data_IF_819191578550
#
_entry.id   IF_819191578550
#
_cell.length_a   1.000
_cell.length_b   1.000
_cell.length_c   1.000
_cell.angle_alpha   90.00
_cell.angle_beta   90.00
_cell.angle_gamma   90.00
#
_symmetry.space_group_name_H-M   'P 1'
#
loop_
_entity.id
_entity.type
_entity.pdbx_description
1 polymer ?
#
# COMPACT_ATOMS: atom_id res chain seq x y z
N UNK A 1 -11.81 11.46 -26.15
CA UNK A 1 -11.90 11.36 -24.23
C UNK A 1 -11.12 10.87 -23.91
N UNK A 2 -10.33 11.50 -23.05
CA UNK A 2 -9.55 10.90 -22.26
C UNK A 2 -9.78 9.97 -21.23
N UNK A 3 -9.11 8.56 -21.68
CA UNK A 3 -10.17 7.53 -20.61
C UNK A 3 -9.05 7.39 -19.08
N UNK A 4 -10.04 7.09 -18.68
CA UNK A 4 -10.23 7.16 -17.17
C UNK A 4 -9.45 5.96 -16.85
N UNK A 5 -8.36 6.47 -16.09
CA UNK A 5 -6.78 5.36 -14.97
C UNK A 5 -7.19 4.93 -14.23
N UNK A 6 -7.59 3.76 -13.46
CA UNK A 6 -8.00 3.70 -12.66
C UNK A 6 -6.53 3.06 -11.96
N UNK A 7 -6.18 4.09 -10.31
CA UNK A 7 -5.40 3.26 -9.40
C UNK A 7 -5.69 2.55 -8.35
N UNK A 8 -5.17 2.01 -8.22
CA UNK A 8 -5.52 0.59 -6.63
C UNK A 8 -4.79 1.49 -5.41
N UNK A 9 -4.67 1.16 -4.42
CA UNK A 9 -4.51 2.09 -3.24
C UNK A 9 -4.84 0.80 -2.21
N UNK A 10 -3.37 0.24 -1.66
CA UNK A 10 -3.70 -0.79 -0.72
C UNK A 10 -3.17 -0.32 0.80
N UNK A 11 -3.90 -0.68 1.75
CA UNK A 11 -3.89 -0.13 2.69
C UNK A 11 -4.70 1.46 2.95
N UNK A 12 -5.47 1.59 1.88
CA UNK A 12 -6.18 2.62 1.81
C UNK A 12 -6.78 3.45 3.31
N UNK A 13 -7.17 2.76 3.97
CA UNK A 13 -7.59 2.95 5.76
C UNK A 13 -6.21 3.33 6.59
N UNK A 14 -5.10 2.93 6.40
CA UNK A 14 -3.58 3.22 6.68
C UNK A 14 -3.42 5.41 6.84
N UNK A 15 -2.69 5.34 7.77
CA UNK A 15 -2.14 7.12 7.26
C UNK A 15 -1.84 7.46 6.22
N UNK A 16 -0.61 6.36 5.39
CA UNK A 16 -0.25 6.49 3.86
C UNK A 16 -1.23 6.61 3.41
N UNK A 17 -2.19 4.94 3.14
CA UNK A 17 -3.15 4.98 2.15
C UNK A 17 -3.83 6.02 1.90
N UNK A 18 -4.33 6.88 3.07
CA UNK A 18 -5.65 7.99 3.37
C UNK A 18 -4.56 9.00 2.32
N UNK A 19 -3.47 9.43 2.62
CA UNK A 19 -2.64 10.36 2.24
C UNK A 19 -2.85 9.91 0.46
N UNK A 20 -2.59 8.69 0.21
CA UNK A 20 -2.58 8.97 -1.26
C UNK A 20 -3.69 9.28 -1.95
N UNK A 21 -4.77 8.76 -1.04
CA UNK A 21 -6.27 8.46 -1.81
C UNK A 21 -6.51 10.22 -1.65
N UNK A 22 -6.54 10.71 -0.33
CA UNK A 22 -6.37 12.40 -0.46
C UNK A 22 -5.65 13.13 -1.84
N UNK A 23 -4.43 12.85 -2.07
CA UNK A 23 -3.70 13.34 -3.28
C UNK A 23 -4.40 13.79 -4.05
N UNK A 24 -4.47 11.98 -4.78
CA UNK A 24 -5.38 11.89 -6.00
C UNK A 24 -6.25 12.12 -6.39
N UNK A 25 -7.23 12.26 -5.29
CA UNK A 25 -8.58 13.23 -5.04
C UNK A 25 -8.93 14.64 -5.17
N UNK A 26 -7.90 15.18 -4.68
CA UNK A 26 -8.11 16.54 -4.61
C UNK A 26 -6.89 17.75 -5.78
N UNK A 27 -5.88 17.06 -6.51
CA UNK A 27 -5.51 17.57 -7.33
C UNK A 27 -6.29 17.57 -8.70
N UNK A 28 -6.09 18.82 -9.06
CA UNK A 28 -6.92 19.24 -10.47
C UNK A 28 -6.56 18.70 -11.66
N UNK A 29 -4.70 18.16 -11.78
CA UNK A 29 -4.37 17.84 -12.55
C UNK A 29 -4.91 15.90 -12.75
N UNK A 30 -5.29 15.43 -11.79
CA UNK A 30 -5.04 14.16 -11.41
C UNK A 30 -7.16 13.71 -11.33
N UNK A 31 -7.57 14.78 -11.77
CA UNK A 31 -9.16 14.44 -12.04
C UNK A 31 -9.46 13.36 -12.92
N UNK A 32 -8.73 12.94 -13.75
CA UNK A 32 -8.87 12.08 -14.80
C UNK A 32 -8.42 10.24 -14.57
N UNK A 33 -8.26 9.99 -12.45
CA UNK A 33 -8.02 9.12 -12.58
C UNK A 33 -9.44 8.47 -11.38
N UNK A 34 -9.59 7.33 -11.54
CA UNK A 34 -10.49 6.64 -10.42
C UNK A 34 -9.78 6.06 -9.49
N UNK A 35 -10.14 6.14 -8.32
CA UNK A 35 -9.09 5.49 -7.43
C UNK A 35 -10.26 4.32 -6.15
N UNK A 36 -9.44 3.03 -6.58
CA UNK A 36 -9.91 1.92 -6.04
C UNK A 36 -8.90 1.88 -4.39
N UNK A 37 -9.94 2.01 -3.42
CA UNK A 37 -9.10 1.77 -2.01
C UNK A 37 -9.38 0.34 -1.59
N UNK A 38 -8.11 -0.03 -1.26
CA UNK A 38 -8.39 -1.60 -1.20
C UNK A 38 -8.35 -1.87 0.72
N UNK A 39 -9.31 -2.57 1.52
CA UNK A 39 -9.06 -2.84 2.73
C UNK A 39 -10.02 -3.86 3.02
N UNK A 40 -9.75 -4.58 4.22
CA UNK A 40 -10.00 -5.79 4.51
C UNK A 40 -12.02 -5.99 4.94
N UNK A 41 -12.29 -4.85 5.58
CA UNK A 41 -13.88 -5.12 5.83
C UNK A 41 -14.27 -3.51 5.00
N UNK A 42 -14.91 -3.39 3.91
CA UNK A 42 -15.69 -1.64 3.69
C UNK A 42 -16.52 -1.87 4.25
N UNK A 43 -17.27 -2.37 5.37
CA UNK A 43 -18.28 -1.86 6.15
C UNK A 43 -17.69 -1.21 7.49
N UNK A 44 -15.96 -1.28 7.56
CA UNK A 44 -15.67 -0.99 8.98
C UNK A 44 -15.73 0.36 8.78
N UNK A 45 -15.47 0.61 10.46
CA UNK A 45 -15.73 2.37 10.37
C UNK A 45 -14.21 3.01 9.90
N UNK A 46 -13.20 2.46 9.55
CA UNK A 46 -11.95 3.14 8.75
C UNK A 46 -12.60 3.32 7.36
N UNK A 47 -13.35 2.46 6.75
CA UNK A 47 -14.01 2.54 5.81
C UNK A 47 -14.71 3.28 5.41
N UNK A 48 -15.73 3.39 6.50
CA UNK A 48 -16.99 4.72 6.34
C UNK A 48 -16.32 5.75 6.51
N UNK A 49 -15.03 6.21 7.38
CA UNK A 49 -14.40 7.29 7.71
C UNK A 49 -13.83 7.68 6.54
N UNK A 50 -12.97 7.04 5.70
CA UNK A 50 -12.30 7.39 4.14
C UNK A 50 -13.62 7.70 2.74
N UNK A 51 -14.80 7.35 2.94
CA UNK A 51 -15.74 7.59 2.44
C UNK A 51 -16.29 8.93 2.65
N UNK A 52 -16.54 9.12 4.12
CA UNK A 52 -17.45 10.08 4.41
C UNK A 52 -15.96 11.04 4.26
N UNK A 53 -15.01 11.57 4.40
CA UNK A 53 -14.25 12.36 4.06
C UNK A 53 -13.72 13.16 2.88
N UNK A 54 -14.41 11.95 1.96
CA UNK A 54 -14.31 12.56 0.39
C UNK A 54 -15.78 12.11 -0.10
N UNK A 55 -16.97 12.30 0.15
CA UNK A 55 -17.98 12.14 -0.49
C UNK A 55 -18.55 13.24 -1.46
N UNK A 56 -17.64 14.42 -1.56
CA UNK A 56 -17.40 15.32 -2.62
C UNK A 56 -16.82 14.91 -3.97
N UNK A 57 -16.36 13.49 -4.04
CA UNK A 57 -15.81 13.46 -4.70
C UNK A 57 -16.30 12.46 -6.05
N UNK A 58 -17.45 12.46 -5.74
CA UNK A 58 -18.39 11.56 -6.74
C UNK A 58 -17.95 10.35 -6.72
N UNK A 59 -18.16 9.56 -7.75
CA UNK A 59 -17.71 8.01 -8.20
C UNK A 59 -16.28 7.91 -8.69
N UNK A 60 -15.38 8.49 -8.28
CA UNK A 60 -14.47 8.91 -8.37
C UNK A 60 -13.46 8.07 -7.29
N UNK A 61 -14.19 7.46 -5.99
CA UNK A 61 -13.87 6.56 -5.11
C UNK A 61 -14.48 5.39 -4.88
N UNK A 62 -14.12 4.35 -4.84
CA UNK A 62 -14.97 2.97 -4.39
C UNK A 62 -13.42 2.75 -3.68
N UNK A 63 -14.29 1.53 -2.76
CA UNK A 63 -13.76 1.02 -1.95
C UNK A 63 -14.01 -0.29 -2.00
N UNK A 64 -12.81 -1.59 -1.98
CA UNK A 64 -12.91 -3.02 -2.80
C UNK A 64 -12.25 -3.70 -1.21
N UNK A 65 -13.09 -5.50 -1.01
CA UNK A 65 -12.64 -6.07 -0.50
C UNK A 65 -11.32 -6.83 -0.63
N UNK A 66 -9.98 -6.42 -0.14
CA UNK A 66 -8.84 -7.35 0.00
C UNK A 66 -7.99 -7.60 0.51
N UNK A 67 -7.43 -9.14 0.09
CA UNK A 67 -6.61 -9.84 1.43
C UNK A 67 -5.00 -9.57 1.23
N UNK A 68 -4.00 -9.17 1.62
CA UNK A 68 -2.86 -9.13 0.88
C UNK A 68 -2.16 -10.74 1.02
N UNK A 69 -2.99 -12.00 2.07
CA UNK A 69 -2.60 -12.99 2.00
C UNK A 69 -3.59 -13.82 0.88
N UNK A 70 -4.74 -13.34 0.00
CA UNK A 70 -4.94 -13.49 -0.77
C UNK A 70 -4.83 -13.07 -1.95
N UNK A 71 -4.31 -13.96 -2.58
CA UNK A 71 -3.61 -13.66 -4.04
C UNK A 71 -4.51 -13.24 -5.46
N UNK A 72 -6.08 -13.79 -4.85
CA UNK A 72 -6.99 -14.18 -5.97
C UNK A 72 -7.99 -12.64 -5.96
N UNK A 73 -8.00 -12.44 -4.79
CA UNK A 73 -8.46 -10.96 -4.35
C UNK A 73 -7.79 -9.74 -4.86
N UNK A 74 -6.60 -9.77 -4.25
CA UNK A 74 -5.57 -9.05 -5.19
C UNK A 74 -5.36 -8.80 -6.82
N UNK A 75 -5.22 -9.89 -7.03
CA UNK A 75 -5.70 -9.98 -8.95
C UNK A 75 -6.69 -9.83 -9.39
N UNK A 76 -7.66 -9.91 -8.51
CA UNK A 76 -9.37 -9.43 -9.00
C UNK A 76 -9.43 -8.19 -8.56
N UNK A 77 -9.17 -7.18 -7.97
CA UNK A 77 -8.95 -5.85 -7.60
C UNK A 77 -8.48 -5.29 -8.47
N UNK A 78 -6.72 -5.63 -8.88
CA UNK A 78 -5.88 -5.19 -9.98
C UNK A 78 -6.13 -5.07 -11.16
N UNK A 79 -7.49 -5.78 -11.75
CA UNK A 79 -7.75 -5.83 -13.57
C UNK A 79 -8.04 -4.72 -13.36
N UNK A 80 -7.58 -4.42 -14.66
CA UNK A 80 -7.75 -3.14 -15.57
C UNK A 80 -7.02 -1.92 -14.69
N UNK A 81 -6.37 -1.88 -13.87
CA UNK A 81 -5.93 -0.55 -12.70
C UNK A 81 -4.45 -0.64 -13.94
N UNK A 82 -4.40 0.52 -14.06
CA UNK A 82 -3.08 1.32 -14.50
C UNK A 82 -1.88 1.46 -13.89
N UNK A 83 -2.30 1.89 -12.35
CA UNK A 83 -1.28 2.12 -11.39
C UNK A 83 -1.46 1.41 -9.90
N UNK A 84 -0.95 0.87 -9.10
CA UNK A 84 -0.75 0.58 -8.08
C UNK A 84 0.13 1.28 -7.03
N UNK A 85 -0.46 1.34 -6.06
CA UNK A 85 0.15 2.31 -4.54
C UNK A 85 0.12 1.18 -3.44
N UNK A 86 1.46 0.19 -2.92
CA UNK A 86 1.22 -0.64 -1.92
C UNK A 86 2.56 -0.17 -0.86
N UNK A 87 1.34 -0.73 0.15
CA UNK A 87 2.32 -0.44 1.59
C UNK A 87 2.10 -1.69 2.46
N UNK A 88 2.79 -2.45 2.78
CA UNK A 88 2.90 -3.39 3.72
C UNK A 88 3.32 -3.06 5.19
N UNK A 89 2.84 -3.83 6.10
CA UNK A 89 2.46 -4.07 7.76
C UNK A 89 3.69 -4.79 8.15
N UNK A 90 4.68 -4.62 9.27
CA UNK A 90 4.92 -5.18 10.15
C UNK A 90 3.61 -6.11 11.42
N UNK A 91 2.59 -5.48 11.33
CA UNK A 91 1.72 -5.78 12.23
C UNK A 91 0.42 -6.13 11.80
N UNK A 92 0.16 -7.63 11.87
CA UNK A 92 -0.73 -8.38 12.02
C UNK A 92 -2.10 -7.85 13.01
N UNK A 93 -3.08 -7.48 12.71
CA UNK A 93 -4.06 -7.04 13.70
C UNK A 93 -4.49 -8.38 14.68
N UNK A 94 -4.45 -7.95 15.99
CA UNK A 94 -4.52 -9.27 17.52
C UNK A 94 -3.88 -10.29 17.27
N UNK A 95 -2.73 -10.58 16.54
CA UNK A 95 -1.57 -11.23 16.59
C UNK A 95 0.06 -10.66 17.35
N UNK A 96 0.42 -10.98 18.47
CA UNK A 96 1.74 -10.01 18.88
C UNK A 96 2.67 -11.18 17.84
N UNK A 97 3.87 -9.86 17.69
CA UNK A 97 5.13 -10.60 16.93
C UNK A 97 5.94 -10.43 18.02
N UNK A 98 6.46 -11.79 17.96
CA UNK A 98 7.19 -11.95 18.90
C UNK A 98 9.09 -12.68 18.53
N UNK A 99 8.40 -13.24 17.40
CA UNK A 99 9.80 -14.21 16.85
C UNK A 99 9.76 -13.26 15.23
N UNK A 100 11.59 -13.84 14.71
CA UNK A 100 11.38 -13.57 13.00
C UNK A 100 10.52 -14.00 12.37
N UNK A 101 10.01 -14.97 12.54
CA UNK A 101 9.43 -15.88 11.61
C UNK A 101 7.48 -15.30 11.66
N UNK A 102 7.21 -14.66 12.68
CA UNK A 102 6.04 -14.06 12.95
C UNK A 102 6.43 -13.00 11.77
N UNK A 103 6.91 -12.07 11.81
CA UNK A 103 7.61 -10.73 10.74
C UNK A 103 7.95 -11.11 9.21
N UNK A 104 7.83 -12.93 8.99
CA UNK A 104 7.93 -12.94 7.60
C UNK A 104 6.78 -13.17 6.78
N UNK A 105 5.78 -13.03 7.39
CA UNK A 105 4.21 -12.46 6.95
C UNK A 105 4.17 -11.43 5.87
N UNK A 106 5.18 -10.03 5.99
CA UNK A 106 5.11 -9.20 5.39
C UNK A 106 6.06 -9.62 4.13
N UNK A 107 6.77 -10.61 3.74
CA UNK A 107 7.32 -10.57 2.92
C UNK A 107 6.44 -11.78 2.22
N UNK A 108 5.67 -12.39 2.71
CA UNK A 108 4.68 -13.21 1.79
C UNK A 108 3.55 -12.62 1.37
N UNK A 109 2.88 -11.18 2.28
CA UNK A 109 2.06 -10.15 1.98
C UNK A 109 3.03 -9.91 0.48
N UNK A 110 4.19 -9.10 0.51
CA UNK A 110 5.23 -8.47 -0.60
C UNK A 110 4.72 -8.94 -1.71
N UNK A 111 5.10 -10.56 -1.77
CA UNK A 111 4.84 -11.79 -2.80
C UNK A 111 4.10 -11.75 -3.27
N UNK A 112 2.94 -11.75 -2.56
CA UNK A 112 1.38 -11.93 -3.20
C UNK A 112 1.11 -10.81 -3.69
N UNK A 113 1.70 -9.91 -3.28
CA UNK A 113 0.97 -8.08 -4.04
C UNK A 113 1.88 -7.82 -5.18
N UNK A 114 3.09 -8.24 -5.34
CA UNK A 114 3.46 -8.56 -6.58
C UNK A 114 3.56 -9.08 -7.41
N UNK A 115 3.03 -10.45 -7.16
CA UNK A 115 2.59 -11.46 -8.62
C UNK A 115 1.46 -11.13 -8.80
N UNK A 116 0.24 -10.73 -8.31
CA UNK A 116 -0.90 -10.21 -8.33
C UNK A 116 -0.80 -8.89 -9.55
N UNK A 117 0.38 -7.86 -9.06
CA UNK A 117 0.28 -6.83 -9.78
C UNK A 117 1.03 -7.44 -11.56
N UNK A 118 2.01 -8.07 -11.60
CA UNK A 118 2.88 -9.10 -12.30
C UNK A 118 1.61 -9.76 -13.17
N UNK A 119 1.11 -10.21 -12.66
CA UNK A 119 -0.25 -10.85 -13.52
C UNK A 119 -1.19 -9.92 -14.09
N UNK A 120 -1.96 -9.51 -13.01
CA UNK A 120 -2.64 -7.75 -13.76
C UNK A 120 -1.82 -6.64 -15.06
N UNK A 121 -0.75 -7.02 -14.80
CA UNK A 121 -0.36 -6.38 -16.36
C UNK A 121 -0.06 -5.12 -15.49
N UNK A 122 -0.21 -4.63 -14.55
CA UNK A 122 0.27 -3.00 -13.84
C UNK A 122 1.19 -2.43 -15.00
N UNK A 123 0.89 -1.43 -15.20
CA UNK A 123 1.74 -0.22 -15.71
C UNK A 123 2.76 0.13 -14.69
N UNK A 124 2.08 0.97 -13.42
CA UNK A 124 2.92 1.59 -12.59
C UNK A 124 2.82 0.97 -11.82
N UNK A 125 4.10 0.29 -10.54
CA UNK A 125 3.52 0.29 -9.66
C UNK A 125 4.62 1.15 -8.23
N UNK A 126 3.91 1.80 -7.39
CA UNK A 126 4.58 2.27 -6.22
C UNK A 126 4.43 1.71 -4.79
N UNK A 127 5.67 1.55 -4.46
CA UNK A 127 5.59 0.43 -3.28
C UNK A 127 6.45 2.00 -1.98
N UNK A 128 6.02 1.78 -0.85
CA UNK A 128 6.71 2.35 0.32
C UNK A 128 7.44 1.22 0.97
N UNK A 129 9.05 1.81 0.85
CA UNK A 129 9.88 0.67 0.80
C UNK A 129 10.58 1.76 2.44
N UNK A 130 11.86 0.70 2.63
CA UNK A 130 12.90 1.23 3.72
C UNK A 130 14.27 0.83 3.44
N UNK A 131 15.30 1.62 4.03
CA UNK A 131 16.74 0.96 3.27
C UNK A 131 16.85 -0.35 3.81
N UNK A 132 17.63 -1.33 2.74
CA UNK A 132 18.33 -2.24 3.65
C UNK A 132 19.62 -2.10 4.67
N UNK A 133 19.23 -2.26 6.41
CA UNK A 133 19.90 -1.71 7.01
C UNK A 133 20.91 -3.37 7.24
N UNK A 134 20.81 -4.68 6.93
CA UNK A 134 21.40 -5.43 6.91
C UNK A 134 23.18 -5.37 6.13
N UNK A 135 22.40 -5.00 4.54
CA UNK A 135 23.72 -4.21 3.65
C UNK A 135 24.17 -3.41 4.07
N UNK A 136 23.19 -1.96 4.15
CA UNK A 136 24.24 -0.88 4.73
C UNK A 136 24.84 -0.82 5.36
N UNK A 137 25.08 -1.67 6.68
CA UNK A 137 25.74 -1.52 7.81
C UNK A 137 26.86 -2.80 7.41
N UNK A 138 27.11 -3.31 6.52
CA UNK A 138 28.00 -4.51 6.41
C UNK A 138 28.09 -5.51 6.94
N UNK A 139 26.78 -6.18 7.66
CA UNK A 139 25.62 -7.01 8.06
C UNK A 139 25.90 -6.57 9.85
N UNK A 140 26.67 -5.35 9.95
CA UNK A 140 26.64 -5.16 11.65
C UNK A 140 25.53 -5.15 12.47
N UNK A 141 24.27 -4.88 11.65
CA UNK A 141 22.77 -4.73 11.77
C UNK A 141 21.92 -5.63 11.22
N UNK A 142 21.52 -7.16 11.37
CA UNK A 142 21.31 -7.83 10.79
C UNK A 142 19.93 -8.12 11.26
N UNK A 143 19.44 -7.61 11.78
CA UNK A 143 17.86 -7.96 13.26
C UNK A 143 17.15 -6.48 12.86
N UNK A 144 16.87 -5.60 11.65
CA UNK A 144 16.14 -5.14 11.73
C UNK A 144 15.03 -5.10 10.61
N UNK A 145 14.23 -6.37 10.97
CA UNK A 145 13.53 -7.14 9.91
C UNK A 145 12.87 -6.35 8.99
N UNK A 146 12.06 -5.27 9.64
CA UNK A 146 10.85 -4.55 8.85
C UNK A 146 11.51 -3.65 8.12
N UNK A 147 12.78 -3.41 8.26
CA UNK A 147 13.47 -2.41 6.98
C UNK A 147 13.96 -3.53 6.21
N UNK A 148 14.59 -4.17 6.10
CA UNK A 148 15.13 -5.63 5.54
C UNK A 148 13.87 -5.81 4.32
N UNK A 149 13.03 -6.64 5.05
CA UNK A 149 12.23 -7.33 4.48
C UNK A 149 11.55 -5.90 3.39
N UNK A 150 11.06 -4.76 3.70
CA UNK A 150 10.37 -3.71 2.61
C UNK A 150 11.80 -3.79 1.64
N UNK A 151 12.95 -3.51 1.76
CA UNK A 151 13.94 -3.91 1.08
C UNK A 151 13.80 -4.88 -0.24
N UNK A 152 13.98 -6.36 0.20
CA UNK A 152 13.88 -7.28 -0.51
C UNK A 152 11.99 -7.24 -1.19
N UNK A 153 11.04 -6.73 -1.01
CA UNK A 153 10.01 -6.61 -1.66
C UNK A 153 10.17 -5.47 -2.55
N UNK A 154 10.86 -4.26 -2.24
CA UNK A 154 11.48 -3.48 -3.43
C UNK A 154 12.23 -4.08 -4.52
N UNK A 155 12.86 -4.84 -3.80
CA UNK A 155 13.79 -5.79 -4.87
C UNK A 155 13.28 -6.40 -5.74
N UNK A 156 12.46 -7.23 -5.40
CA UNK A 156 11.20 -8.28 -6.03
C UNK A 156 10.30 -7.23 -7.34
N UNK A 157 9.63 -6.06 -6.25
CA UNK A 157 9.10 -5.34 -7.70
C UNK A 157 9.67 -4.87 -8.78
N UNK A 158 11.38 -4.51 -8.92
CA UNK A 158 11.73 -3.88 -9.39
C UNK A 158 12.23 -5.12 -10.89
N UNK A 159 12.73 -5.96 -10.07
CA UNK A 159 12.77 -7.42 -11.10
C UNK A 159 11.56 -7.73 -11.73
N UNK A 160 10.49 -7.63 -11.11
CA UNK A 160 9.07 -8.51 -11.65
C UNK A 160 8.46 -8.07 -12.48
N UNK A 161 8.49 -6.76 -12.14
CA UNK A 161 7.32 -5.45 -12.70
C UNK A 161 7.89 -4.39 -13.92
N UNK A 162 7.39 -3.91 -14.67
CA UNK A 162 7.56 -3.34 -16.05
C UNK A 162 8.21 -1.48 -15.85
N UNK A 163 7.03 -1.41 -14.68
CA UNK A 163 8.00 0.17 -13.69
C UNK A 163 7.29 -0.14 -12.23
N UNK A 164 8.30 0.11 -11.43
CA UNK A 164 8.42 0.23 -10.11
C UNK A 164 9.30 1.63 -9.44
N UNK A 165 8.50 1.92 -8.91
CA UNK A 165 8.95 3.43 -7.73
C UNK A 165 8.99 2.82 -6.57
N UNK A 166 10.34 2.79 -5.59
CA UNK A 166 10.13 3.29 -4.24
C UNK A 166 9.93 4.42 -3.45
N UNK A 167 9.07 4.89 -2.85
CA UNK A 167 9.29 5.29 -1.52
C UNK A 167 9.84 5.34 -0.25
N UNK A 168 10.61 6.27 -0.22
CA UNK A 168 11.55 5.77 1.32
C UNK A 168 11.48 6.98 2.26
N UNK A 169 9.93 6.96 2.70
CA UNK A 169 9.73 7.76 3.72
C UNK A 169 10.69 7.74 5.00
N UNK A 170 10.73 9.18 5.36
CA UNK A 170 11.49 9.48 6.71
C UNK A 170 10.49 9.14 7.78
N UNK A 171 11.36 9.47 9.15
CA UNK A 171 10.35 9.22 10.44
C UNK A 171 9.35 10.15 10.22
N UNK A 172 8.03 9.43 10.51
CA UNK A 172 6.72 9.99 10.70
C UNK A 172 6.71 10.82 12.29
N UNK A 173 6.19 12.24 11.89
CA UNK A 173 5.96 13.09 12.70
C UNK A 173 4.83 12.96 12.75
N UNK A 174 3.68 12.25 13.37
CA UNK A 174 2.36 12.48 14.18
C UNK A 174 2.16 13.14 15.24
N UNK A 175 2.35 14.41 14.81
CA UNK A 175 1.71 14.88 15.32
C UNK A 175 0.51 14.70 16.64
N UNK A 176 0.54 14.21 17.83
CA UNK A 176 -0.94 14.41 18.46
C UNK A 176 -1.39 15.31 18.78
N UNK A 177 -2.96 14.90 17.90
CA UNK A 177 -3.93 15.76 18.04
C UNK A 177 -3.93 16.40 19.42
N UNK A 178 -3.89 17.60 19.68
CA UNK A 178 -3.71 18.41 20.81
C UNK A 178 -5.52 17.94 20.82
N UNK A 179 -5.68 16.99 22.28
CA UNK A 179 -6.89 17.21 22.93
C UNK A 179 -6.91 17.95 23.37
N UNK A 180 -8.41 19.25 23.00
CA UNK A 180 -8.45 20.02 23.82
C UNK A 180 -8.70 19.85 24.78
N UNK A 181 -8.65 20.72 26.34
CA UNK A 181 -8.61 20.37 27.39
C UNK A 181 -10.29 21.51 27.86
#
# INVERSE_FOLDING_TARGET
MSSTLKIVVLGSTSGQGRGVVRALLSHPSLAHYQVVGLTRNVDGSPAKALLDAHQNSGDRLHLISADVYDRESLLEAFKGAYGVFAVTSDNIPGKRMETEDDLKHQLEAGENIVAAAKEAAIEHFVYTSLPDITKASGGKYSKVFHFDFKAQIEEMARRELKSATALLPGLYCVMPSSRAL
#
